data_IF_294660145169
#
_entry.id   IF_294660145169
#
_cell.length_a   1.000
_cell.length_b   1.000
_cell.length_c   1.000
_cell.angle_alpha   90.00
_cell.angle_beta   90.00
_cell.angle_gamma   90.00
#
_symmetry.space_group_name_H-M   'P 1'
#
loop_
_entity.id
_entity.type
_entity.pdbx_description
1 polymer ?
#
# COMPACT_ATOMS: atom_id res chain seq x y z
N UNK A 1 7.87 12.69 16.89
CA UNK A 1 8.58 11.80 18.40
C UNK A 1 9.68 12.55 18.79
N UNK A 2 9.27 12.99 19.79
CA UNK A 2 10.62 13.71 20.73
C UNK A 2 11.92 13.00 20.34
N UNK A 3 12.99 13.71 20.00
CA UNK A 3 14.47 13.47 20.51
C UNK A 3 14.66 12.30 18.98
N UNK A 4 13.54 12.01 18.18
CA UNK A 4 14.06 11.09 16.83
C UNK A 4 13.21 12.09 15.55
N UNK A 5 12.22 12.68 15.72
CA UNK A 5 11.78 13.80 14.15
C UNK A 5 12.56 15.10 14.20
N UNK A 6 12.75 15.93 13.23
CA UNK A 6 12.36 17.45 13.73
C UNK A 6 11.57 18.25 13.19
N UNK A 7 10.67 18.61 13.94
CA UNK A 7 9.46 19.57 14.06
C UNK A 7 9.25 20.05 12.80
N UNK A 8 7.93 19.86 12.06
CA UNK A 8 7.42 20.11 10.29
C UNK A 8 8.16 19.79 9.09
N UNK A 9 9.07 18.54 10.06
CA UNK A 9 9.55 17.56 8.62
C UNK A 9 8.44 16.73 7.91
N UNK A 10 8.76 16.75 6.66
CA UNK A 10 7.83 15.78 6.00
C UNK A 10 8.51 14.88 5.29
N UNK A 11 7.99 13.75 4.82
CA UNK A 11 8.39 13.00 3.83
C UNK A 11 7.45 12.65 2.63
N UNK A 12 7.69 12.64 1.49
CA UNK A 12 6.62 12.04 0.21
C UNK A 12 6.73 10.46 -0.02
N UNK A 13 7.21 9.59 0.81
CA UNK A 13 7.18 8.29 0.62
C UNK A 13 5.27 7.86 0.91
N UNK A 14 5.20 7.02 -0.12
CA UNK A 14 3.62 6.28 -0.13
C UNK A 14 3.95 5.25 1.18
N UNK A 15 3.37 5.11 2.15
CA UNK A 15 3.30 4.45 3.32
C UNK A 15 1.80 3.71 3.65
N UNK A 16 1.95 2.52 4.71
CA UNK A 16 0.39 1.78 4.89
C UNK A 16 0.32 1.93 6.15
N UNK A 17 -0.73 2.33 6.49
CA UNK A 17 -1.43 1.81 7.88
C UNK A 17 -0.55 0.20 8.33
N UNK A 18 -0.51 -0.68 7.77
CA UNK A 18 0.47 -1.74 8.52
C UNK A 18 1.77 -1.64 8.88
N UNK A 19 2.42 -0.43 8.59
CA UNK A 19 3.49 0.20 8.83
C UNK A 19 3.86 0.80 10.53
N UNK A 20 2.69 1.59 10.72
CA UNK A 20 2.68 2.22 11.85
C UNK A 20 3.08 0.86 13.07
N UNK A 21 2.66 -0.33 13.38
CA UNK A 21 2.74 -1.09 14.24
C UNK A 21 4.27 -1.23 14.75
N UNK A 22 5.13 -2.12 13.73
CA UNK A 22 6.22 -1.98 13.43
C UNK A 22 7.40 -0.83 13.35
N UNK A 23 6.96 0.21 13.21
CA UNK A 23 7.18 1.36 13.51
C UNK A 23 7.56 2.00 15.04
N UNK A 24 6.66 1.65 15.41
CA UNK A 24 6.39 1.79 17.17
C UNK A 24 6.88 0.86 17.70
N UNK A 25 7.08 -0.39 17.17
CA UNK A 25 7.67 -1.58 17.87
C UNK A 25 9.24 -1.58 18.24
N UNK A 26 9.90 -0.69 17.27
CA UNK A 26 11.70 -0.20 16.77
C UNK A 26 11.55 1.17 17.97
N UNK A 27 10.71 1.89 17.88
CA UNK A 27 10.92 3.12 18.27
C UNK A 27 10.69 2.84 20.02
N UNK A 28 10.19 2.14 20.10
CA UNK A 28 9.88 1.61 21.72
C UNK A 28 11.00 0.45 21.98
N UNK A 29 11.98 -0.10 21.05
CA UNK A 29 13.12 -0.92 21.22
C UNK A 29 12.42 -2.46 21.76
N UNK A 30 11.36 -2.55 21.33
CA UNK A 30 10.75 -3.99 21.52
C UNK A 30 10.89 -5.15 20.03
N UNK A 31 11.32 -6.33 20.30
CA UNK A 31 12.04 -6.93 18.89
C UNK A 31 10.89 -6.88 18.29
N UNK A 32 11.30 -7.13 16.83
CA UNK A 32 10.35 -7.52 15.32
C UNK A 32 9.67 -8.81 15.82
N UNK A 33 8.38 -8.33 15.28
CA UNK A 33 7.61 -9.75 15.34
C UNK A 33 7.87 -9.83 13.53
N UNK A 34 8.19 -11.35 13.08
CA UNK A 34 8.31 -11.66 11.97
C UNK A 34 6.43 -11.77 11.47
N UNK A 35 5.59 -12.61 11.94
CA UNK A 35 4.10 -12.46 11.62
C UNK A 35 3.84 -10.91 11.22
N UNK A 36 4.41 -9.91 11.22
CA UNK A 36 3.68 -8.49 10.60
C UNK A 36 4.06 -8.38 9.18
N UNK A 37 3.67 -7.71 8.46
CA UNK A 37 3.69 -7.45 7.13
C UNK A 37 4.27 -6.06 6.81
N UNK A 38 3.77 -5.45 7.76
CA UNK A 38 4.33 -3.66 7.63
C UNK A 38 5.94 -3.63 7.92
N UNK A 39 6.21 -2.35 7.67
CA UNK A 39 7.53 -2.26 7.59
C UNK A 39 7.98 -0.86 8.46
N UNK A 40 8.72 -0.86 8.87
CA UNK A 40 9.19 0.02 10.03
C UNK A 40 9.86 1.78 9.49
N UNK A 41 8.80 2.73 9.69
CA UNK A 41 9.24 3.49 9.21
C UNK A 41 10.24 4.83 9.90
N UNK A 42 11.09 4.38 11.47
CA UNK A 42 11.53 4.89 12.08
C UNK A 42 12.81 5.35 11.13
N UNK A 43 13.60 4.93 9.99
CA UNK A 43 14.41 5.67 9.27
C UNK A 43 13.90 6.56 8.70
N UNK A 44 12.59 6.74 7.87
CA UNK A 44 12.41 7.97 7.59
C UNK A 44 12.01 9.20 8.71
N UNK A 45 11.31 8.48 10.11
CA UNK A 45 11.50 9.40 11.01
C UNK A 45 12.43 9.56 11.48
N UNK A 46 13.74 9.26 11.48
CA UNK A 46 15.16 10.29 11.46
C UNK A 46 15.99 10.72 10.54
N UNK A 47 15.20 10.78 8.88
CA UNK A 47 16.05 11.43 7.97
C UNK A 47 14.80 11.28 7.24
N UNK A 48 13.90 12.91 6.93
CA UNK A 48 12.85 12.43 5.91
C UNK A 48 13.05 12.36 4.47
N UNK A 49 14.86 12.27 4.34
CA UNK A 49 15.04 11.96 2.57
C UNK A 49 14.96 10.93 2.55
N UNK A 50 15.13 9.82 3.34
CA UNK A 50 15.29 8.43 2.97
C UNK A 50 14.03 7.88 1.53
N UNK A 51 14.73 6.96 1.14
CA UNK A 51 13.49 6.67 0.01
C UNK A 51 13.21 5.21 0.51
N UNK A 52 11.74 5.02 0.21
CA UNK A 52 11.38 3.63 0.18
C UNK A 52 11.26 3.14 -1.24
N UNK A 53 12.15 1.76 -0.98
CA UNK A 53 12.65 1.23 -2.29
C UNK A 53 11.42 0.59 -3.02
N UNK A 54 10.40 -0.04 -2.32
CA UNK A 54 9.00 -0.57 -2.45
C UNK A 54 7.51 -0.03 -2.82
N UNK A 55 6.36 0.26 -3.57
CA UNK A 55 5.77 1.15 -3.54
C UNK A 55 4.95 0.33 -2.59
N UNK A 56 3.83 1.18 -1.90
CA UNK A 56 2.87 0.77 -0.79
C UNK A 56 1.53 -0.45 -1.80
N UNK A 57 1.62 -1.32 -1.02
CA UNK A 57 0.00 -2.45 -1.54
C UNK A 57 -0.84 -2.03 -1.03
N UNK A 58 -2.11 -1.44 -1.66
CA UNK A 58 -3.28 -1.39 -1.04
C UNK A 58 -4.47 -2.47 -1.75
N UNK A 59 -5.02 -3.32 -1.21
CA UNK A 59 -5.90 -4.49 -1.75
C UNK A 59 -7.11 -4.23 -1.15
N UNK A 60 -8.08 -4.16 -2.30
CA UNK A 60 -9.63 -3.74 -2.01
C UNK A 60 -10.62 -5.21 -2.38
N UNK A 61 -11.15 -6.25 -1.52
CA UNK A 61 -11.23 -7.04 -2.05
C UNK A 61 -10.70 -8.17 -2.71
N UNK A 62 -11.24 -9.28 -3.07
CA UNK A 62 -10.42 -10.24 -4.16
C UNK A 62 -9.77 -9.68 -5.48
N UNK A 63 -8.44 -9.74 -5.28
CA UNK A 63 -7.64 -10.14 -6.31
C UNK A 63 -7.66 -8.14 -7.63
N UNK A 64 -8.60 -7.01 -6.42
CA UNK A 64 -7.99 -5.94 -6.81
C UNK A 64 -7.10 -5.13 -6.03
N UNK A 65 -6.26 -4.76 -6.59
CA UNK A 65 -4.55 -4.23 -6.08
C UNK A 65 -4.55 -3.27 -6.58
N UNK A 66 -3.97 -1.97 -5.80
CA UNK A 66 -3.25 -0.78 -6.03
C UNK A 66 -1.62 -0.70 -5.57
N UNK A 67 -0.97 0.05 -6.39
CA UNK A 67 0.57 -0.10 -6.21
C UNK A 67 0.75 1.75 -5.93
N UNK A 68 1.25 2.32 -5.01
CA UNK A 68 1.90 3.44 -4.88
C UNK A 68 2.92 3.71 -4.59
N UNK A 69 3.48 4.29 -5.28
CA UNK A 69 5.30 5.00 -4.89
C UNK A 69 4.90 6.70 -4.88
N UNK A 70 6.15 7.52 -4.65
CA UNK A 70 6.27 8.82 -4.62
C UNK A 70 5.17 9.35 -6.07
N UNK A 71 5.71 8.85 -7.06
CA UNK A 71 5.39 9.35 -8.09
C UNK A 71 3.97 8.78 -8.99
N UNK A 72 3.76 7.59 -9.42
CA UNK A 72 2.88 6.27 -9.72
C UNK A 72 2.15 5.82 -9.33
N UNK A 73 0.46 5.63 -9.71
CA UNK A 73 -0.37 4.47 -9.11
C UNK A 73 -0.71 4.03 -10.05
N UNK A 74 -0.90 2.84 -9.84
CA UNK A 74 -0.85 1.43 -11.00
C UNK A 74 -1.94 0.45 -10.02
N UNK A 75 -2.56 0.35 -11.01
CA UNK A 75 -4.18 -0.49 -10.59
C UNK A 75 -4.33 -1.77 -11.48
N UNK A 76 -4.53 -2.46 -10.27
CA UNK A 76 -4.98 -4.28 -11.54
C UNK A 76 -6.25 -4.50 -10.21
N UNK A 77 -7.27 -4.69 -11.94
CA UNK A 77 -8.67 -5.19 -11.33
C UNK A 77 -8.54 -6.75 -11.69
N UNK A 78 -9.55 -7.28 -11.20
CA UNK A 78 -9.54 -8.97 -10.83
C UNK A 78 -10.02 -9.22 -12.04
N UNK A 79 -10.82 -8.60 -12.54
CA UNK A 79 -11.11 -8.75 -14.91
C UNK A 79 -10.01 -8.66 -15.67
N UNK A 80 -8.56 -8.42 -14.98
CA UNK A 80 -7.54 -8.01 -15.76
C UNK A 80 -7.26 -6.81 -15.95
N UNK A 81 -7.90 -6.11 -16.44
CA UNK A 81 -7.96 -4.30 -16.46
C UNK A 81 -6.93 -3.90 -15.55
N UNK A 82 -6.53 -2.83 -16.35
CA UNK A 82 -5.39 -1.82 -15.33
C UNK A 82 -5.56 -0.34 -15.21
N UNK A 83 -5.11 0.50 -14.30
CA UNK A 83 -4.94 1.78 -14.67
C UNK A 83 -3.62 2.12 -14.06
N UNK A 84 -3.09 3.24 -15.31
CA UNK A 84 -1.68 3.70 -14.34
C UNK A 84 -1.74 5.17 -14.46
N UNK A 85 -1.59 5.94 -13.43
CA UNK A 85 -1.11 7.61 -13.23
C UNK A 85 -0.20 8.16 -12.58
N UNK A 86 0.47 9.17 -13.26
CA UNK A 86 1.39 9.88 -12.62
C UNK A 86 1.34 10.98 -12.16
N UNK A 87 1.20 11.26 -11.16
CA UNK A 87 0.88 12.11 -10.14
C UNK A 87 2.17 13.67 -10.00
N UNK A 88 2.95 13.18 -10.48
CA UNK A 88 3.99 14.55 -10.90
C UNK A 88 3.49 15.40 -12.27
N UNK A 89 2.68 14.94 -12.77
CA UNK A 89 1.56 15.34 -14.05
C UNK A 89 0.42 15.53 -13.76
N UNK A 90 -0.31 14.50 -13.12
CA UNK A 90 -1.78 14.49 -12.95
C UNK A 90 -1.96 13.98 -11.63
N UNK A 91 -1.87 14.80 -11.05
CA UNK A 91 -2.47 14.59 -9.44
C UNK A 91 -3.73 14.03 -8.83
N UNK A 92 -4.59 14.32 -9.94
CA UNK A 92 -6.02 14.10 -9.80
C UNK A 92 -6.38 13.37 -10.49
N UNK A 93 -5.42 12.28 -11.07
CA UNK A 93 -5.74 11.21 -12.03
C UNK A 93 -6.97 10.91 -12.93
N UNK A 94 -6.79 11.88 -13.85
CA UNK A 94 -8.33 12.31 -14.88
C UNK A 94 -7.28 11.74 -16.06
N UNK A 95 -6.09 10.74 -16.56
CA UNK A 95 -5.67 10.45 -17.39
C UNK A 95 -5.08 9.10 -17.63
N UNK A 96 -5.93 8.34 -17.50
CA UNK A 96 -5.27 6.76 -17.38
C UNK A 96 -4.60 6.90 -18.55
N UNK A 97 -3.15 6.16 -17.87
CA UNK A 97 -1.58 6.00 -18.83
C UNK A 97 -1.35 4.48 -19.33
N UNK A 98 -2.62 3.59 -18.94
CA UNK A 98 -2.38 1.83 -18.94
C UNK A 98 -2.65 2.40 -20.46
N UNK A 99 -1.99 0.95 -21.22
CA UNK A 99 -2.12 0.51 -22.76
C UNK A 99 -1.17 1.93 -23.68
N UNK A 100 -0.89 2.55 -22.72
CA UNK A 100 0.09 3.72 -23.69
C UNK A 100 1.50 3.44 -23.72
N UNK A 101 2.10 3.90 -24.93
CA UNK A 101 3.69 3.24 -25.02
C UNK A 101 5.10 3.79 -24.14
N UNK A 102 4.29 4.74 -23.94
CA UNK A 102 5.16 5.50 -23.09
C UNK A 102 5.50 4.90 -21.61
N UNK A 103 4.47 4.45 -21.01
CA UNK A 103 5.13 4.20 -19.43
C UNK A 103 4.65 2.82 -19.41
N UNK A 104 5.03 2.01 -20.33
CA UNK A 104 4.97 0.39 -20.28
C UNK A 104 5.73 0.15 -19.41
N UNK A 105 6.95 0.76 -18.78
CA UNK A 105 8.22 0.17 -18.30
C UNK A 105 7.63 0.46 -16.83
N UNK A 106 7.03 1.69 -16.47
CA UNK A 106 6.37 1.64 -14.79
C UNK A 106 5.38 0.45 -15.02
N UNK A 107 4.59 0.06 -15.76
CA UNK A 107 3.65 -1.00 -15.33
C UNK A 107 4.34 -2.67 -15.15
N UNK A 108 5.60 -2.66 -15.88
CA UNK A 108 6.29 -3.89 -15.99
C UNK A 108 7.10 -3.92 -14.30
N UNK A 109 7.67 -2.39 -14.14
CA UNK A 109 8.23 -2.09 -12.63
C UNK A 109 7.26 -3.02 -11.79
N UNK A 110 6.02 -1.85 -11.68
CA UNK A 110 5.05 -1.87 -10.70
C UNK A 110 4.46 -3.32 -10.43
N UNK A 111 4.39 -3.86 -11.57
CA UNK A 111 3.59 -5.88 -11.70
C UNK A 111 4.39 -6.53 -10.75
N UNK A 112 5.95 -6.32 -10.42
CA UNK A 112 6.57 -7.39 -9.48
C UNK A 112 6.22 -7.67 -8.30
N UNK A 113 5.60 -6.25 -7.77
CA UNK A 113 5.40 -5.93 -6.47
C UNK A 113 4.12 -6.44 -6.17
N UNK A 114 3.10 -7.04 -7.43
CA UNK A 114 1.87 -7.75 -6.87
C UNK A 114 1.75 -8.66 -6.31
N UNK A 115 1.05 -9.33 -5.22
CA UNK A 115 0.88 -10.37 -4.24
C UNK A 115 0.83 -11.45 -5.49
N UNK A 116 2.01 -12.94 -5.11
CA UNK A 116 1.26 -13.84 -6.08
C UNK A 116 0.05 -14.58 -5.64
N UNK A 117 -0.28 -14.95 -4.24
CA UNK A 117 -0.99 -15.36 -3.38
C UNK A 117 -2.31 -14.32 -3.17
N UNK A 118 -3.54 -14.72 -3.37
CA UNK A 118 -4.56 -13.91 -3.28
C UNK A 118 -5.76 -15.04 -2.22
N UNK A 119 -5.72 -14.57 -1.13
CA UNK A 119 -6.36 -15.07 -0.40
C UNK A 119 -7.80 -14.84 -0.42
N UNK A 120 -8.82 -15.74 -0.29
CA UNK A 120 -9.92 -16.17 -0.37
C UNK A 120 -10.93 -14.85 0.30
N UNK A 121 -11.69 -14.50 -0.30
CA UNK A 121 -12.77 -13.72 0.77
C UNK A 121 -13.52 -14.24 1.42
N UNK A 122 -13.19 -13.96 2.84
CA UNK A 122 -14.00 -14.27 4.27
C UNK A 122 -15.73 -14.21 3.84
N UNK A 123 -15.97 -15.61 3.67
CA UNK A 123 -17.70 -15.86 3.70
C UNK A 123 -18.12 -15.72 4.90
N UNK A 124 -18.88 -14.36 5.21
CA UNK A 124 -19.63 -13.78 5.84
C UNK A 124 -20.54 -15.19 6.33
N UNK A 125 -20.38 -15.77 7.38
CA UNK A 125 -21.23 -16.85 8.26
C UNK A 125 -22.61 -15.93 8.16
N UNK A 126 -23.72 -15.83 6.96
CA UNK A 126 -25.02 -15.38 7.32
C UNK A 126 -25.72 -16.56 8.36
N UNK A 127 -25.48 -16.88 9.85
CA UNK A 127 -26.33 -17.70 10.52
C UNK A 127 -27.57 -16.51 10.68
N UNK A 128 -28.82 -16.48 10.14
CA UNK A 128 -29.86 -15.43 10.44
C UNK A 128 -30.34 -16.73 11.27
N UNK A 129 -30.53 -16.52 12.30
CA UNK A 129 -31.33 -17.55 13.02
C UNK A 129 -32.67 -16.66 12.64
N UNK A 130 -33.45 -18.09 12.12
CA UNK A 130 -35.11 -18.14 11.82
C UNK A 130 -35.56 -17.79 13.23
N UNK A 131 -35.69 -16.87 13.51
CA UNK A 131 -36.88 -16.72 14.93
C UNK A 131 -38.26 -17.27 14.84
N UNK A 132 -38.35 -18.45 14.51
CA UNK A 132 -39.90 -18.90 15.17
C UNK A 132 -40.78 -18.34 15.94
N UNK A 133 -41.12 -17.90 16.30
CA UNK A 133 -42.02 -17.26 17.39
C UNK A 133 -43.48 -18.17 17.05
N UNK A 134 -43.65 -18.36 18.32
CA UNK A 134 -45.22 -19.46 18.09
C UNK A 134 -46.06 -19.23 17.92
#
# INVERSE_FOLDING_TARGET
VPGVTEAGSNSNNAVNLLDIYPTLTELAGIPSNPAVEGNSLAAMLRDPSVRKSEPTLITHGFQNHALRDQRWRYIRYADGSEELYDHKNDPNEFTNLAGKKKPAEQITRLKRFLPEVNADPLRASRKRGKNKKP
#
